data_IF_934409542167
#
_entry.id   IF_934409542167
#
_cell.length_a   1.000
_cell.length_b   1.000
_cell.length_c   1.000
_cell.angle_alpha   90.00
_cell.angle_beta   90.00
_cell.angle_gamma   90.00
#
_symmetry.space_group_name_H-M   'P 1'
#
loop_
_entity.id
_entity.type
_entity.pdbx_description
1 polymer ?
#
# COMPACT_ATOMS: atom_id res chain seq x y z
N UNK A 1 -12.68 -3.00 15.08
CA UNK A 1 -11.07 -2.07 14.89
C UNK A 1 -10.66 -3.18 13.91
N UNK A 2 -9.92 -2.15 12.77
CA UNK A 2 -9.21 -2.50 11.42
C UNK A 2 -8.09 -3.55 11.44
N UNK A 3 -7.32 -4.50 11.50
CA UNK A 3 -6.26 -4.86 11.79
C UNK A 3 -5.43 -4.03 10.87
N UNK A 4 -4.21 -3.37 11.32
CA UNK A 4 -3.18 -2.44 10.64
C UNK A 4 -1.97 -3.27 9.98
N UNK A 5 -1.38 -3.23 8.59
CA UNK A 5 -0.77 -3.53 7.64
C UNK A 5 0.01 -3.20 7.27
N UNK A 6 1.79 -2.79 7.18
CA UNK A 6 3.01 -1.99 6.84
C UNK A 6 2.81 -3.06 5.29
N UNK A 7 3.16 -2.54 4.08
CA UNK A 7 3.20 -2.40 3.02
C UNK A 7 4.57 -2.08 2.24
N UNK A 8 5.61 -2.30 2.22
CA UNK A 8 6.58 -2.11 1.80
C UNK A 8 7.12 -2.29 -0.40
N UNK A 9 7.83 -0.79 -0.72
CA UNK A 9 8.12 -1.21 -1.71
C UNK A 9 6.53 -1.43 -2.32
N UNK A 10 5.63 -0.59 -1.87
CA UNK A 10 3.90 -0.65 -2.59
C UNK A 10 3.92 0.31 -3.83
N UNK A 11 4.44 0.94 -4.00
CA UNK A 11 4.17 2.09 -5.25
C UNK A 11 4.31 1.97 -6.51
N UNK A 12 4.91 -0.02 -6.86
CA UNK A 12 4.94 -0.32 -8.10
C UNK A 12 4.40 -2.07 -8.13
N UNK A 13 4.45 -2.47 -9.20
CA UNK A 13 4.24 -3.89 -9.45
C UNK A 13 3.62 -4.54 -8.25
N UNK A 14 4.21 -6.28 -7.82
CA UNK A 14 3.43 -6.88 -7.08
C UNK A 14 3.60 -6.19 -5.50
N UNK A 15 4.05 -5.15 -5.12
CA UNK A 15 3.62 -4.01 -3.55
C UNK A 15 2.50 -3.73 -3.78
N UNK A 16 2.21 -2.91 -5.13
CA UNK A 16 1.08 -2.07 -5.11
C UNK A 16 -0.01 -3.06 -5.71
N UNK A 17 -0.05 -4.37 -5.93
CA UNK A 17 -1.26 -5.29 -5.95
C UNK A 17 -1.90 -6.02 -4.91
N UNK A 18 -1.23 -6.11 -4.04
CA UNK A 18 -0.91 -6.40 -2.63
C UNK A 18 -1.39 -5.49 -2.08
N UNK A 19 -1.08 -4.06 -1.74
CA UNK A 19 -1.40 -3.10 -1.17
C UNK A 19 -3.23 -2.84 -1.50
N UNK A 20 -3.38 -3.20 -2.63
CA UNK A 20 -4.90 -2.77 -3.51
C UNK A 20 -5.66 -4.19 -2.93
N UNK A 21 -5.25 -5.23 -2.84
CA UNK A 21 -5.94 -6.59 -2.57
C UNK A 21 -6.21 -6.23 -0.90
N UNK A 22 -5.51 -5.76 0.02
CA UNK A 22 -5.49 -5.51 1.03
C UNK A 22 -6.12 -4.74 1.93
N UNK A 23 -6.48 -3.51 0.53
CA UNK A 23 -7.78 -2.39 1.10
C UNK A 23 -8.77 -2.93 0.66
N UNK A 24 -8.76 -3.58 -0.14
CA UNK A 24 -10.57 -4.43 -0.88
C UNK A 24 -10.90 -5.50 0.43
N UNK A 25 -9.68 -5.81 1.55
CA UNK A 25 -10.15 -6.94 2.00
C UNK A 25 -10.47 -6.07 3.72
N UNK A 26 -10.65 -4.86 3.88
CA UNK A 26 -10.77 -4.03 4.89
C UNK A 26 -10.02 -3.76 5.69
N UNK A 27 -8.69 -3.98 5.34
CA UNK A 27 -7.11 -3.68 6.26
C UNK A 27 -7.49 -1.88 6.08
N UNK A 28 -6.76 -1.92 7.00
CA UNK A 28 -5.89 -0.49 7.18
C UNK A 28 -4.48 -0.33 7.17
N UNK A 29 -3.80 0.58 6.30
CA UNK A 29 -2.87 0.13 5.44
C UNK A 29 -1.74 1.30 5.39
N UNK A 30 -0.46 1.17 6.05
CA UNK A 30 0.74 1.93 5.85
C UNK A 30 1.36 1.49 4.62
N UNK A 31 1.22 2.38 3.70
CA UNK A 31 2.40 2.52 2.56
C UNK A 31 3.76 2.80 2.17
N UNK A 32 4.94 2.25 2.31
CA UNK A 32 6.32 2.70 2.21
C UNK A 32 6.90 2.20 0.95
N UNK A 33 7.98 3.49 0.85
CA UNK A 33 8.63 3.49 -0.15
C UNK A 33 10.14 3.79 0.10
N UNK A 34 10.62 3.64 -0.82
CA UNK A 34 12.43 4.33 -0.69
C UNK A 34 12.36 5.79 -1.21
N UNK A 35 11.85 6.03 -2.26
CA UNK A 35 12.27 7.48 -2.97
C UNK A 35 11.20 7.86 -4.09
N UNK A 36 9.87 6.95 -4.17
CA UNK A 36 9.37 7.10 -5.43
C UNK A 36 7.70 7.23 -4.49
N UNK A 37 7.99 8.53 -4.29
CA UNK A 37 6.56 9.04 -2.93
C UNK A 37 5.24 9.15 -3.89
N UNK A 38 5.41 9.71 -5.32
CA UNK A 38 3.92 9.78 -6.26
C UNK A 38 3.48 8.51 -6.59
N UNK A 39 4.59 7.81 -6.87
CA UNK A 39 3.37 5.83 -6.87
C UNK A 39 3.19 5.53 -5.77
N UNK A 40 3.51 6.26 -4.52
CA UNK A 40 3.00 5.30 -3.40
C UNK A 40 2.03 6.25 -2.33
N UNK A 41 2.15 7.30 -3.64
CA UNK A 41 0.77 7.84 -2.80
C UNK A 41 -0.30 7.88 -3.84
N UNK A 42 -0.38 7.59 -5.35
CA UNK A 42 -1.37 7.00 -6.08
C UNK A 42 -1.75 5.47 -5.35
N UNK A 43 -1.01 4.70 -4.29
CA UNK A 43 -1.84 3.96 -4.07
C UNK A 43 -2.64 4.28 -3.25
N UNK A 44 -2.98 5.05 -1.66
CA UNK A 44 -3.89 5.76 -1.04
C UNK A 44 -4.92 6.82 -1.65
N UNK A 45 -4.71 7.21 -2.84
CA UNK A 45 -6.07 7.87 -3.61
C UNK A 45 -7.12 6.62 -3.77
#
# INVERSE_FOLDING_TARGET
MAERVLVTGSGKGIGRAIALQLAKDGFDLAIHCRSDKTSAEQVVE
#
